data_IF_052143223271
#
_entry.id   IF_052143223271
#
_cell.length_a   1.000
_cell.length_b   1.000
_cell.length_c   1.000
_cell.angle_alpha   90.00
_cell.angle_beta   90.00
_cell.angle_gamma   90.00
#
_symmetry.space_group_name_H-M   'P 1'
#
loop_
_entity.id
_entity.type
_entity.pdbx_description
1 polymer ?
#
# COMPACT_ATOMS: atom_id res chain seq x y z
N UNK A 1 -1.61 -65.92 -12.19
CA UNK A 1 -0.39 -65.52 -12.14
C UNK A 1 0.77 -65.36 -11.54
N UNK A 2 1.95 -66.44 -11.63
CA UNK A 2 2.84 -66.30 -10.87
C UNK A 2 3.91 -64.88 -10.45
N UNK A 3 3.64 -64.65 -8.93
CA UNK A 3 3.84 -63.21 -8.69
C UNK A 3 5.72 -63.54 -8.31
N UNK A 4 6.47 -62.84 -9.03
CA UNK A 4 7.83 -62.81 -8.77
C UNK A 4 7.56 -61.71 -7.88
N UNK A 5 8.50 -61.64 -6.67
CA UNK A 5 8.73 -60.64 -5.43
C UNK A 5 10.23 -60.36 -6.04
N UNK A 6 10.75 -58.89 -5.95
CA UNK A 6 11.74 -58.12 -6.05
C UNK A 6 11.78 -58.15 -4.17
N UNK A 7 12.90 -58.16 -3.60
CA UNK A 7 13.21 -57.87 -2.48
C UNK A 7 14.20 -57.02 -2.43
N UNK A 8 14.26 -55.68 -1.92
CA UNK A 8 15.05 -54.51 -2.06
C UNK A 8 15.46 -54.12 -0.74
N UNK A 9 16.11 -54.04 -0.06
CA UNK A 9 16.51 -53.11 1.07
C UNK A 9 15.90 -51.66 1.27
N UNK A 10 15.53 -51.06 1.96
CA UNK A 10 15.44 -49.77 2.04
C UNK A 10 16.15 -49.09 2.54
N UNK A 11 16.74 -47.77 1.49
CA UNK A 11 18.05 -46.98 2.42
C UNK A 11 17.81 -46.64 3.32
N UNK A 12 18.90 -46.18 3.74
CA UNK A 12 18.60 -45.11 5.15
C UNK A 12 17.49 -43.59 4.87
N UNK A 13 17.55 -43.18 3.95
CA UNK A 13 17.33 -42.03 3.57
C UNK A 13 15.70 -42.43 3.31
N UNK A 14 14.85 -43.57 2.72
CA UNK A 14 13.63 -44.10 2.50
C UNK A 14 13.22 -44.68 4.18
N UNK A 15 13.86 -44.99 4.98
CA UNK A 15 13.87 -45.20 6.50
C UNK A 15 13.40 -43.78 7.14
N UNK A 16 14.16 -42.84 6.93
CA UNK A 16 13.70 -41.81 7.70
C UNK A 16 12.67 -40.83 7.43
N UNK A 17 11.92 -41.19 5.96
CA UNK A 17 10.46 -40.64 5.61
C UNK A 17 10.06 -41.64 6.31
N UNK A 18 9.53 -42.77 6.44
CA UNK A 18 8.70 -44.07 7.00
C UNK A 18 8.68 -43.27 8.87
N UNK A 19 9.62 -42.94 9.42
CA UNK A 19 9.64 -42.32 10.76
C UNK A 19 9.71 -41.01 10.44
N UNK A 20 8.86 -39.86 9.68
CA UNK A 20 8.73 -38.47 9.51
C UNK A 20 7.10 -38.69 9.40
N UNK A 21 6.47 -40.19 8.62
CA UNK A 21 4.76 -40.48 9.12
C UNK A 21 4.82 -40.83 9.99
N UNK A 22 5.27 -41.89 10.93
CA UNK A 22 5.08 -41.86 12.07
C UNK A 22 5.24 -41.27 13.06
N UNK A 23 5.91 -39.99 13.19
CA UNK A 23 5.63 -39.27 14.10
C UNK A 23 4.70 -38.24 13.77
N UNK A 24 4.08 -38.01 12.57
CA UNK A 24 2.65 -37.20 12.31
C UNK A 24 1.30 -38.13 12.29
N UNK A 25 1.51 -39.17 12.77
CA UNK A 25 0.55 -40.22 13.53
C UNK A 25 -0.06 -40.28 14.92
N UNK A 26 0.97 -39.40 15.74
CA UNK A 26 1.22 -39.41 17.46
C UNK A 26 -0.29 -38.80 17.54
N UNK A 27 -1.71 -39.63 17.63
CA UNK A 27 -2.75 -38.93 17.72
C UNK A 27 -3.40 -39.69 19.10
N UNK A 28 -3.78 -39.07 20.22
CA UNK A 28 -4.12 -38.93 21.54
C UNK A 28 -4.73 -40.75 21.92
N UNK A 29 -4.18 -41.33 23.23
CA UNK A 29 -4.44 -42.96 23.23
C UNK A 29 -5.93 -42.96 23.82
N UNK A 30 -6.87 -42.43 23.23
CA UNK A 30 -7.88 -42.48 24.25
C UNK A 30 -9.05 -43.37 22.98
N UNK A 31 -8.56 -43.72 21.90
CA UNK A 31 -9.32 -44.31 20.82
C UNK A 31 -9.20 -45.50 20.45
N UNK A 32 -8.43 -46.51 21.28
CA UNK A 32 -8.73 -47.70 20.48
C UNK A 32 -10.02 -48.51 19.92
N UNK A 33 -10.19 -48.07 19.00
CA UNK A 33 -11.01 -49.16 18.17
C UNK A 33 -10.14 -49.82 17.24
N UNK A 34 -9.97 -51.05 17.23
CA UNK A 34 -9.07 -51.68 16.13
C UNK A 34 -9.37 -51.04 14.41
N UNK A 35 -8.37 -49.71 14.81
CA UNK A 35 -7.89 -49.33 12.92
C UNK A 35 -6.84 -50.64 12.26
N UNK A 36 -8.19 -51.39 11.96
CA UNK A 36 -7.57 -52.26 10.58
C UNK A 36 -6.29 -51.31 9.76
N UNK A 37 -5.17 -51.87 10.05
CA UNK A 37 -4.05 -51.54 9.36
C UNK A 37 -3.69 -51.67 7.69
N UNK A 38 -4.86 -52.35 7.04
CA UNK A 38 -4.80 -52.63 5.88
C UNK A 38 -5.07 -52.21 4.88
N UNK A 39 -5.81 -50.71 4.92
CA UNK A 39 -6.05 -50.90 3.56
C UNK A 39 -6.08 -49.28 3.10
N UNK A 40 -4.57 -48.71 3.42
CA UNK A 40 -4.14 -47.05 2.80
C UNK A 40 -2.89 -47.47 1.79
N UNK A 41 -3.48 -47.44 0.52
CA UNK A 41 -2.48 -47.82 -0.56
C UNK A 41 -1.92 -46.71 -0.89
N UNK A 42 -0.70 -45.96 -0.94
CA UNK A 42 -0.05 -44.54 -1.29
C UNK A 42 -0.14 -44.49 -2.55
N UNK A 43 -0.67 -43.37 -3.70
CA UNK A 43 -0.72 -43.50 -4.87
C UNK A 43 0.98 -42.90 -5.56
N UNK A 44 1.47 -43.84 -5.97
CA UNK A 44 2.66 -42.93 -6.76
C UNK A 44 2.05 -41.60 -7.91
N UNK A 45 3.26 -40.83 -8.44
CA UNK A 45 2.98 -39.58 -9.39
C UNK A 45 3.19 -40.50 -10.58
N UNK A 46 3.42 -41.18 -10.95
CA UNK A 46 3.20 -42.23 -11.96
C UNK A 46 2.07 -43.01 -12.01
N UNK A 47 0.67 -42.98 -12.04
CA UNK A 47 -0.69 -43.38 -11.85
C UNK A 47 -1.09 -45.01 -12.10
N UNK A 48 -0.18 -45.92 -12.47
CA UNK A 48 -0.46 -47.32 -13.04
C UNK A 48 0.42 -47.96 -11.90
N UNK A 49 0.57 -47.17 -10.54
CA UNK A 49 1.29 -47.74 -9.58
C UNK A 49 0.77 -47.60 -8.45
N UNK A 50 0.78 -48.56 -7.40
CA UNK A 50 0.35 -48.52 -5.36
C UNK A 50 1.25 -49.03 -4.95
N UNK A 51 1.86 -47.93 -3.54
CA UNK A 51 2.31 -48.65 -2.78
C UNK A 51 1.67 -49.32 -1.76
N UNK A 52 2.23 -50.04 -0.82
CA UNK A 52 1.78 -50.69 0.48
C UNK A 52 2.83 -51.08 1.21
N UNK A 53 3.11 -50.58 2.47
CA UNK A 53 3.58 -50.99 3.54
C UNK A 53 3.17 -51.88 4.44
N UNK A 54 3.66 -53.13 4.29
CA UNK A 54 3.41 -54.30 5.61
C UNK A 54 4.60 -54.54 5.96
N UNK A 55 3.36 -55.00 8.04
CA UNK A 55 4.65 -55.72 8.52
C UNK A 55 4.83 -56.90 8.76
N UNK A 56 5.88 -57.36 8.66
CA UNK A 56 5.79 -59.00 8.77
C UNK A 56 6.95 -59.85 10.03
N UNK A 57 6.39 -60.45 10.32
CA UNK A 57 8.23 -60.97 11.32
C UNK A 57 9.83 -60.86 10.32
N UNK A 58 10.05 -60.32 10.65
CA UNK A 58 11.74 -60.09 9.67
C UNK A 58 12.01 -58.76 9.10
N UNK A 59 10.64 -57.62 9.43
CA UNK A 59 11.02 -56.24 8.69
C UNK A 59 10.07 -55.68 7.97
N UNK A 60 9.36 -54.54 7.99
CA UNK A 60 8.73 -53.65 7.08
C UNK A 60 9.31 -54.30 5.60
N UNK A 61 7.99 -54.79 4.68
CA UNK A 61 7.99 -54.87 3.35
C UNK A 61 6.93 -54.01 2.37
N UNK A 62 8.10 -53.33 1.82
CA UNK A 62 6.86 -52.37 0.98
C UNK A 62 6.86 -53.26 -0.47
N UNK A 63 5.40 -53.36 -0.48
CA UNK A 63 4.59 -53.90 -2.20
C UNK A 63 4.47 -53.22 -3.11
N UNK A 64 4.99 -53.62 -4.28
CA UNK A 64 4.32 -52.57 -5.21
C UNK A 64 3.10 -53.19 -6.08
N UNK A 65 1.95 -52.45 -6.21
CA UNK A 65 0.87 -53.22 -6.87
C UNK A 65 1.03 -52.09 -8.08
N UNK A 66 0.88 -53.58 -8.91
CA UNK A 66 0.13 -52.81 -10.58
C UNK A 66 -0.96 -52.50 -10.69
N UNK A 67 -1.88 -51.51 -10.89
CA UNK A 67 -3.10 -51.34 -11.14
C UNK A 67 -3.38 -51.93 -12.93
N UNK A 68 -3.94 -53.33 -13.21
CA UNK A 68 -4.59 -53.90 -14.27
C UNK A 68 -5.90 -53.62 -14.99
N UNK A 69 -6.44 -53.04 -15.83
CA UNK A 69 -7.49 -53.18 -16.20
C UNK A 69 -8.01 -53.97 -16.16
N UNK A 70 -9.37 -54.28 -15.60
CA UNK A 70 -9.70 -55.17 -15.22
C UNK A 70 -10.96 -55.63 -16.75
N UNK A 71 -11.08 -56.64 -17.00
CA UNK A 71 -11.80 -57.02 -17.92
C UNK A 71 -13.45 -56.39 -17.26
N UNK A 72 -14.19 -55.69 -18.65
CA UNK A 72 -15.66 -55.16 -18.41
C UNK A 72 -15.95 -56.31 -17.63
N UNK A 73 -16.75 -55.61 -16.41
CA UNK A 73 -18.08 -56.17 -15.49
C UNK A 73 -18.84 -56.34 -16.67
N UNK A 74 -19.49 -57.42 -16.83
CA UNK A 74 -20.50 -57.70 -17.70
C UNK A 74 -21.81 -57.32 -16.71
N UNK A 75 -22.69 -56.38 -17.22
CA UNK A 75 -24.30 -55.99 -16.53
C UNK A 75 -24.94 -56.50 -15.68
N UNK A 76 -25.30 -56.64 -14.33
CA UNK A 76 -26.40 -57.49 -14.15
C UNK A 76 -27.94 -57.56 -15.18
N UNK A 77 -28.22 -58.38 -14.76
CA UNK A 77 -29.45 -59.27 -14.71
C UNK A 77 -30.18 -57.92 -15.30
N UNK A 78 -31.45 -57.51 -16.36
CA UNK A 78 -32.05 -56.06 -16.56
C UNK A 78 -33.04 -56.58 -15.17
N UNK A 79 -33.88 -55.50 -14.26
CA UNK A 79 -34.59 -55.71 -13.35
C UNK A 79 -34.15 -56.00 -11.94
N UNK A 80 -32.34 -56.13 -11.94
CA UNK A 80 -31.88 -56.03 -10.57
C UNK A 80 -31.86 -54.97 -9.90
N UNK A 81 -32.21 -53.55 -10.32
CA UNK A 81 -31.88 -52.01 -9.93
C UNK A 81 -33.59 -51.60 -9.20
N UNK A 82 -34.22 -52.18 -9.55
CA UNK A 82 -35.82 -52.12 -9.46
C UNK A 82 -36.40 -52.48 -7.81
N UNK A 83 -35.34 -51.38 -7.33
CA UNK A 83 -36.17 -50.87 -5.61
C UNK A 83 -36.53 -49.79 -5.69
N UNK A 84 -37.79 -50.34 -5.59
CA UNK A 84 -39.02 -49.11 -6.10
C UNK A 84 -38.91 -47.64 -4.86
N UNK A 85 -39.54 -46.89 -6.01
CA UNK A 85 -39.74 -45.68 -6.01
C UNK A 85 -38.87 -44.37 -4.75
N UNK A 86 -37.62 -44.37 -5.13
CA UNK A 86 -37.25 -43.34 -3.99
C UNK A 86 -35.47 -43.45 -3.84
N UNK A 87 -35.01 -44.53 -4.22
CA UNK A 87 -33.58 -44.48 -3.86
C UNK A 87 -32.05 -44.23 -4.76
N UNK A 88 -33.06 -44.60 -5.78
CA UNK A 88 -31.96 -44.73 -6.77
C UNK A 88 -31.48 -43.06 -7.34
N UNK A 89 -31.87 -42.20 -7.47
CA UNK A 89 -31.84 -41.11 -8.51
C UNK A 89 -31.04 -40.00 -6.66
N UNK A 90 -31.31 -40.04 -5.82
CA UNK A 90 -30.36 -39.28 -4.21
C UNK A 90 -29.16 -40.20 -4.19
N UNK A 91 -28.70 -41.78 -4.35
CA UNK A 91 -27.83 -42.23 -4.03
C UNK A 91 -26.57 -42.24 -5.46
N UNK A 92 -26.41 -41.42 -6.12
CA UNK A 92 -25.04 -41.67 -7.21
C UNK A 92 -24.08 -41.52 -6.51
N UNK A 93 -24.01 -43.37 -6.81
CA UNK A 93 -22.70 -44.00 -6.93
C UNK A 93 -23.16 -45.28 -8.00
N UNK A 94 -22.73 -44.80 -9.34
CA UNK A 94 -21.53 -45.46 -10.05
C UNK A 94 -22.14 -44.88 -10.98
N UNK A 95 -20.75 -44.24 -11.94
CA UNK A 95 -20.86 -43.90 -12.51
C UNK A 95 -20.98 -44.64 -14.50
N UNK A 96 -22.32 -44.39 -14.45
CA UNK A 96 -22.83 -45.31 -15.98
C UNK A 96 -22.93 -44.25 -17.31
N UNK A 97 -22.22 -44.93 -17.89
CA UNK A 97 -21.50 -43.92 -19.27
C UNK A 97 -22.69 -42.84 -20.08
N UNK A 98 -23.82 -43.04 -19.77
CA UNK A 98 -24.89 -42.33 -20.53
C UNK A 98 -25.55 -41.20 -19.30
N UNK A 99 -24.94 -40.82 -18.07
CA UNK A 99 -25.51 -40.13 -17.84
C UNK A 99 -24.56 -38.78 -18.10
N UNK A 100 -25.89 -37.43 -17.62
CA UNK A 100 -25.85 -36.68 -18.60
C UNK A 100 -25.03 -35.60 -18.09
N UNK A 101 -23.66 -35.64 -18.25
CA UNK A 101 -22.29 -34.53 -17.47
C UNK A 101 -23.11 -33.60 -16.76
N UNK A 102 -22.11 -33.91 -16.13
CA UNK A 102 -22.55 -32.51 -14.83
C UNK A 102 -21.76 -31.08 -15.41
N UNK A 103 -22.68 -30.22 -15.21
CA UNK A 103 -22.09 -28.51 -15.61
C UNK A 103 -20.44 -28.46 -14.67
N UNK A 104 -19.86 -29.34 -14.15
CA UNK A 104 -18.59 -29.17 -13.62
C UNK A 104 -18.06 -30.64 -14.33
N UNK A 105 -18.32 -31.46 -14.62
CA UNK A 105 -17.32 -32.45 -15.94
C UNK A 105 -16.98 -31.79 -16.87
N UNK A 106 -18.61 -30.74 -17.79
CA UNK A 106 -18.65 -30.36 -19.26
C UNK A 106 -17.46 -29.68 -18.52
N UNK A 107 -17.21 -28.87 -17.72
CA UNK A 107 -16.33 -27.30 -17.43
C UNK A 107 -14.53 -28.22 -17.59
N UNK A 108 -14.60 -28.87 -17.00
CA UNK A 108 -13.12 -29.94 -17.27
C UNK A 108 -13.23 -29.95 -17.97
N UNK A 109 -12.63 -29.27 -18.89
CA UNK A 109 -12.56 -29.95 -20.53
C UNK A 109 -12.26 -31.06 -20.97
N UNK A 110 -12.44 -31.93 -21.80
CA UNK A 110 -11.83 -33.00 -22.20
C UNK A 110 -10.61 -32.48 -23.18
N UNK A 111 -9.27 -32.97 -22.68
CA UNK A 111 -8.37 -32.67 -23.47
C UNK A 111 -8.34 -33.17 -24.96
N UNK A 112 -8.45 -32.21 -25.63
CA UNK A 112 -8.38 -32.02 -26.91
C UNK A 112 -6.81 -32.60 -27.30
N UNK A 113 -6.11 -33.47 -28.53
CA UNK A 113 -5.27 -33.27 -28.35
C UNK A 113 -4.73 -31.88 -29.35
N UNK A 114 -3.93 -31.11 -28.62
CA UNK A 114 -3.44 -30.40 -29.72
C UNK A 114 -3.24 -30.70 -30.99
N UNK A 115 -2.76 -31.81 -31.13
CA UNK A 115 -2.79 -32.43 -32.81
C UNK A 115 -4.21 -33.47 -33.05
N UNK A 116 -4.71 -33.42 -33.84
CA UNK A 116 -5.92 -34.50 -33.98
C UNK A 116 -4.93 -35.27 -35.05
N UNK A 117 -5.01 -36.52 -34.51
CA UNK A 117 -4.74 -37.81 -35.67
C UNK A 117 -5.87 -37.68 -37.20
N UNK A 118 -4.90 -37.03 -38.18
CA UNK A 118 -5.58 -36.38 -39.48
C UNK A 118 -5.83 -35.16 -39.80
N UNK A 119 -5.06 -34.22 -38.98
CA UNK A 119 -5.47 -32.71 -39.26
C UNK A 119 -4.13 -33.08 -40.04
N UNK A 120 -4.33 -31.87 -41.44
CA UNK A 120 -3.80 -31.41 -42.58
C UNK A 120 -2.18 -30.45 -41.92
N UNK A 121 -0.94 -30.88 -42.37
CA UNK A 121 0.16 -30.31 -42.12
C UNK A 121 -0.01 -28.63 -42.23
N UNK A 122 -1.01 -28.25 -42.75
CA UNK A 122 -1.66 -26.56 -43.06
C UNK A 122 -1.86 -26.16 -41.73
N UNK A 123 -2.75 -26.68 -41.07
CA UNK A 123 -3.49 -27.11 -39.93
C UNK A 123 -2.48 -26.72 -38.79
N UNK A 124 -1.80 -27.91 -38.70
CA UNK A 124 -0.60 -28.15 -37.41
C UNK A 124 0.48 -26.51 -37.52
N UNK A 125 0.39 -26.38 -39.29
CA UNK A 125 1.52 -25.11 -38.72
C UNK A 125 0.89 -23.75 -38.86
N UNK A 126 -0.47 -23.85 -39.06
CA UNK A 126 -0.92 -22.76 -38.24
C UNK A 126 -1.59 -22.14 -36.53
N UNK A 127 -1.36 -23.55 -35.99
CA UNK A 127 -1.29 -24.01 -34.88
C UNK A 127 -0.33 -23.79 -34.11
N UNK A 128 1.13 -24.16 -34.85
CA UNK A 128 2.53 -23.65 -34.42
C UNK A 128 3.10 -22.24 -34.22
N UNK A 129 2.31 -21.46 -35.66
CA UNK A 129 2.32 -20.22 -35.68
C UNK A 129 1.61 -19.83 -34.87
N UNK A 130 0.33 -19.75 -34.41
CA UNK A 130 -0.18 -18.94 -33.62
C UNK A 130 0.39 -19.32 -31.85
N UNK A 131 0.89 -20.28 -32.16
CA UNK A 131 1.60 -20.29 -30.26
C UNK A 131 3.05 -19.78 -30.40
N UNK A 132 3.57 -19.64 -31.40
CA UNK A 132 4.73 -18.44 -31.54
C UNK A 132 4.39 -17.38 -31.38
N UNK A 133 3.14 -16.94 -31.96
CA UNK A 133 2.46 -15.64 -32.23
C UNK A 133 2.64 -14.86 -30.99
N UNK A 134 1.66 -16.00 -29.95
CA UNK A 134 0.83 -15.84 -28.54
C UNK A 134 2.27 -15.78 -27.87
N UNK A 135 3.20 -16.55 -27.69
CA UNK A 135 4.86 -16.47 -26.93
C UNK A 135 5.47 -14.60 -27.41
N UNK A 136 5.49 -14.72 -28.32
CA UNK A 136 6.18 -13.21 -28.86
C UNK A 136 5.18 -12.03 -28.42
N UNK A 137 4.25 -12.18 -28.21
CA UNK A 137 3.11 -10.86 -27.80
C UNK A 137 3.17 -11.32 -26.34
N UNK A 138 3.10 -12.43 -25.79
CA UNK A 138 3.43 -12.72 -24.29
C UNK A 138 5.18 -11.71 -23.99
N UNK A 139 6.29 -12.32 -24.91
CA UNK A 139 7.52 -11.75 -24.14
C UNK A 139 7.72 -10.00 -24.52
N UNK A 140 6.84 -9.31 -25.36
CA UNK A 140 6.95 -7.91 -25.81
C UNK A 140 5.78 -7.77 -24.85
N UNK A 141 5.13 -8.09 -24.00
CA UNK A 141 4.01 -7.54 -23.22
C UNK A 141 4.81 -7.38 -21.96
N UNK A 142 5.66 -8.86 -21.33
CA UNK A 142 6.37 -8.87 -20.28
C UNK A 142 8.07 -7.93 -20.60
N UNK A 143 8.43 -7.50 -21.37
CA UNK A 143 9.35 -6.42 -21.90
C UNK A 143 8.95 -4.95 -21.51
N UNK A 144 7.83 -4.62 -22.24
CA UNK A 144 7.02 -3.82 -22.14
C UNK A 144 6.67 -3.07 -20.42
N UNK A 145 5.71 -4.45 -19.63
CA UNK A 145 5.52 -4.17 -18.44
C UNK A 145 6.91 -4.06 -17.45
N UNK A 146 8.02 -4.48 -18.08
CA UNK A 146 9.62 -4.21 -17.31
C UNK A 146 9.82 -3.10 -17.34
N UNK A 147 10.01 -2.59 -18.77
CA UNK A 147 10.52 -1.28 -19.20
C UNK A 147 9.56 -0.09 -18.45
N UNK A 148 8.10 -0.20 -18.24
CA UNK A 148 7.34 0.98 -17.71
C UNK A 148 7.60 0.63 -15.93
N UNK A 149 7.72 -0.50 -15.51
CA UNK A 149 7.62 -0.61 -14.31
C UNK A 149 8.88 0.44 -13.66
N UNK A 150 10.22 0.17 -14.26
CA UNK A 150 11.31 0.70 -14.14
C UNK A 150 11.07 2.51 -14.94
N UNK A 151 10.97 2.75 -15.66
CA UNK A 151 10.63 3.97 -16.27
C UNK A 151 9.92 4.82 -15.81
N UNK A 152 8.72 4.45 -15.55
CA UNK A 152 7.60 4.90 -14.99
C UNK A 152 8.01 6.28 -13.53
N UNK A 153 8.12 5.63 -12.71
CA UNK A 153 8.91 6.05 -11.68
C UNK A 153 9.71 6.87 -11.57
N UNK A 154 10.93 6.68 -12.75
CA UNK A 154 12.00 7.39 -12.83
C UNK A 154 11.28 8.85 -12.62
N UNK A 155 10.66 8.70 -14.06
CA UNK A 155 9.96 10.02 -15.07
C UNK A 155 9.21 10.89 -13.84
N UNK A 156 8.55 10.20 -12.31
CA UNK A 156 7.56 10.60 -11.80
C UNK A 156 8.36 11.66 -10.79
N UNK A 157 9.53 10.54 -9.93
CA UNK A 157 10.60 11.18 -9.58
C UNK A 157 11.20 12.18 -10.47
N UNK A 158 11.84 12.57 -11.39
CA UNK A 158 11.97 13.37 -11.91
C UNK A 158 11.02 14.60 -12.33
N UNK A 159 9.88 14.55 -12.49
CA UNK A 159 9.39 15.26 -12.55
C UNK A 159 9.22 16.49 -11.14
N UNK A 160 8.84 15.29 -9.96
CA UNK A 160 8.88 15.68 -8.86
C UNK A 160 10.09 16.91 -8.24
N UNK A 161 11.07 16.13 -9.06
CA UNK A 161 12.20 17.20 -8.48
C UNK A 161 12.47 18.50 -9.40
N UNK A 162 11.90 18.41 -10.38
CA UNK A 162 11.96 19.46 -11.27
C UNK A 162 10.66 20.42 -11.02
N UNK A 163 9.57 19.74 -9.92
CA UNK A 163 8.43 20.73 -9.65
C UNK A 163 8.98 21.25 -8.10
N UNK A 164 9.82 21.04 -7.56
CA UNK A 164 10.65 21.43 -6.21
C UNK A 164 11.90 22.56 -6.78
N UNK A 165 12.03 22.76 -8.08
CA UNK A 165 13.06 23.56 -8.48
C UNK A 165 14.63 22.78 -7.61
N UNK A 166 14.85 21.80 -8.12
CA UNK A 166 16.22 21.08 -7.71
C UNK A 166 17.08 21.00 -8.90
N UNK A 167 17.86 21.87 -9.10
CA UNK A 167 19.08 22.32 -10.01
C UNK A 167 19.50 21.01 -10.61
N UNK A 168 19.49 20.77 -11.98
CA UNK A 168 20.07 19.38 -12.79
C UNK A 168 21.10 18.64 -11.91
N UNK A 169 22.41 19.43 -11.69
CA UNK A 169 23.87 19.39 -11.41
C UNK A 169 23.56 18.31 -10.34
N UNK A 170 22.01 18.97 -9.00
CA UNK A 170 21.98 17.73 -7.96
C UNK A 170 21.13 16.79 -8.23
N UNK A 171 20.49 16.30 -9.45
CA UNK A 171 19.67 15.49 -9.47
C UNK A 171 20.51 14.21 -9.38
N UNK A 172 20.52 13.12 -8.74
CA UNK A 172 20.09 11.93 -8.47
C UNK A 172 19.51 11.06 -8.81
N UNK A 173 19.29 10.21 -10.02
CA UNK A 173 18.58 8.77 -10.23
C UNK A 173 18.29 8.15 -9.31
N UNK A 174 18.76 7.58 -8.23
CA UNK A 174 18.21 6.61 -7.36
C UNK A 174 17.67 7.11 -6.95
N UNK A 175 17.51 8.64 -6.42
CA UNK A 175 16.71 9.23 -4.86
C UNK A 175 15.73 9.51 -5.89
N UNK A 176 15.47 10.20 -7.30
CA UNK A 176 14.49 10.26 -8.14
C UNK A 176 13.52 8.86 -8.13
N UNK A 177 14.18 8.18 -8.47
CA UNK A 177 13.36 6.72 -8.95
C UNK A 177 12.67 6.19 -6.99
N UNK A 178 13.09 6.29 -6.36
CA UNK A 178 12.95 6.08 -4.81
C UNK A 178 11.81 7.05 -4.34
N UNK A 179 11.78 8.38 -4.57
CA UNK A 179 10.38 9.31 -4.59
C UNK A 179 9.32 9.04 -5.15
N UNK A 180 9.77 8.30 -6.52
CA UNK A 180 9.07 8.30 -8.10
C UNK A 180 8.26 6.50 -7.40
N UNK A 181 8.73 5.59 -6.73
CA UNK A 181 8.04 4.62 -6.59
C UNK A 181 7.45 4.81 -5.16
N UNK A 182 7.25 5.67 -4.36
CA UNK A 182 7.02 6.18 -3.20
C UNK A 182 5.70 6.53 -3.71
N UNK A 183 5.23 7.09 -4.88
CA UNK A 183 4.37 7.85 -5.83
C UNK A 183 3.69 6.47 -6.52
N UNK A 184 4.41 6.16 -7.57
CA UNK A 184 4.02 5.30 -7.86
C UNK A 184 3.25 3.40 -7.81
N UNK A 185 3.24 2.93 -6.22
CA UNK A 185 3.16 1.71 -6.16
C UNK A 185 1.73 2.12 -5.67
N UNK A 186 0.85 3.07 -5.07
CA UNK A 186 0.14 3.08 -4.81
C UNK A 186 -0.75 3.57 -5.90
N UNK A 187 -0.41 4.14 -6.62
CA UNK A 187 -1.79 3.87 -7.88
C UNK A 187 -1.79 2.42 -8.60
N UNK A 188 -0.03 1.99 -8.96
CA UNK A 188 0.04 0.62 -9.27
C UNK A 188 -1.34 -0.43 -8.40
N UNK A 189 -0.71 -0.36 -6.94
CA UNK A 189 -2.16 -0.69 -6.27
C UNK A 189 -3.41 -0.90 -6.32
N UNK A 190 -3.93 0.26 -6.34
CA UNK A 190 -5.46 0.84 -6.97
C UNK A 190 -5.93 0.47 -8.00
N UNK A 191 -4.76 0.78 -9.10
CA UNK A 191 -4.65 0.04 -10.65
C UNK A 191 -5.17 -1.19 -10.96
N UNK A 192 -4.62 -2.68 -9.79
CA UNK A 192 -4.29 -3.87 -9.48
C UNK A 192 -5.80 -3.92 -8.98
N UNK A 193 -5.87 -3.40 -7.99
CA UNK A 193 -7.31 -3.62 -7.40
C UNK A 193 -8.85 -3.11 -8.62
N UNK A 194 -8.38 -2.03 -9.05
CA UNK A 194 -9.27 -2.58 -10.22
C UNK A 194 -9.60 -3.10 -11.67
N UNK A 195 -8.56 -3.54 -12.18
CA UNK A 195 -8.07 -4.40 -13.25
C UNK A 195 -8.65 -5.90 -12.74
N UNK A 196 -7.88 -6.23 -11.49
CA UNK A 196 -8.32 -7.28 -10.39
C UNK A 196 -9.76 -7.76 -10.42
N UNK A 197 -10.87 -6.94 -10.60
CA UNK A 197 -12.32 -6.70 -10.78
C UNK A 197 -12.68 -7.58 -12.08
N UNK A 198 -13.54 -8.87 -11.41
CA UNK A 198 -14.33 -9.58 -12.77
C UNK A 198 -14.91 -8.52 -13.74
N UNK A 199 -15.64 -7.44 -13.55
CA UNK A 199 -16.47 -7.38 -14.41
C UNK A 199 -15.61 -5.71 -15.47
N UNK A 200 -16.24 -6.01 -16.72
CA UNK A 200 -15.52 -5.33 -17.21
C UNK A 200 -15.47 -3.42 -17.16
N UNK A 201 -14.96 -2.91 -17.54
CA UNK A 201 -14.25 -1.06 -17.43
C UNK A 201 -16.13 -0.66 -17.52
N UNK A 202 -16.17 -1.15 -18.89
CA UNK A 202 -17.76 -0.42 -19.94
C UNK A 202 -19.29 -0.20 -18.87
N UNK A 203 -18.88 -2.03 -18.36
CA UNK A 203 -20.05 -2.35 -17.53
C UNK A 203 -20.16 -1.21 -16.15
N UNK A 204 -18.90 -1.32 -15.42
CA UNK A 204 -18.81 -0.52 -14.82
C UNK A 204 -19.05 1.12 -14.95
N UNK A 205 -18.44 1.50 -15.41
CA UNK A 205 -19.09 3.02 -15.85
C UNK A 205 -20.37 3.29 -15.99
N UNK A 206 -21.32 2.24 -16.37
CA UNK A 206 -22.53 1.84 -16.86
C UNK A 206 -23.07 2.03 -15.59
N UNK A 207 -22.62 0.68 -15.25
CA UNK A 207 -23.36 1.19 -13.35
C UNK A 207 -23.28 2.47 -12.64
N UNK A 208 -21.77 2.69 -12.80
CA UNK A 208 -21.74 3.84 -12.29
C UNK A 208 -22.37 5.16 -12.72
N UNK A 209 -22.75 5.54 -13.57
CA UNK A 209 -23.40 6.54 -14.19
C UNK A 209 -24.76 6.35 -13.89
N UNK A 210 -25.34 4.73 -14.12
CA UNK A 210 -26.70 4.70 -13.34
C UNK A 210 -26.75 4.40 -12.11
N UNK A 211 -25.62 4.75 -10.95
CA UNK A 211 -26.02 5.13 -9.50
C UNK A 211 -26.16 6.78 -9.30
N UNK A 212 -26.05 7.60 -10.70
CA UNK A 212 -25.99 8.91 -10.69
C UNK A 212 -27.58 9.41 -9.47
N UNK A 213 -27.23 10.12 -8.49
CA UNK A 213 -28.10 10.73 -8.10
C UNK A 213 -28.37 12.30 -7.91
N UNK A 214 -29.21 12.54 -8.11
CA UNK A 214 -29.10 14.27 -8.46
C UNK A 214 -29.35 14.93 -6.72
N UNK A 215 -27.52 15.22 -6.46
CA UNK A 215 -28.00 15.94 -5.05
C UNK A 215 -28.57 17.05 -4.36
N UNK A 216 -28.79 17.64 -3.47
CA UNK A 216 -29.82 18.81 -3.21
C UNK A 216 -28.75 19.99 -3.57
N UNK A 217 -29.14 20.90 -4.06
CA UNK A 217 -27.87 22.38 -4.17
C UNK A 217 -27.07 23.05 -3.65
N UNK A 218 -27.78 22.57 -2.30
CA UNK A 218 -26.84 23.40 -0.99
C UNK A 218 -25.49 21.97 -1.22
N UNK A 219 -25.55 21.06 -0.99
CA UNK A 219 -24.52 19.92 -1.02
C UNK A 219 -23.45 19.78 -2.40
N UNK A 220 -24.23 20.11 -3.32
CA UNK A 220 -23.46 20.11 -4.57
C UNK A 220 -22.68 21.48 -4.75
N UNK A 221 -23.25 22.38 -3.79
CA UNK A 221 -22.45 23.68 -4.04
C UNK A 221 -21.46 24.22 -2.64
N UNK A 222 -21.42 22.99 -1.84
CA UNK A 222 -20.35 23.05 -0.72
C UNK A 222 -19.57 22.07 -1.37
N UNK A 223 -19.54 21.20 -1.74
CA UNK A 223 -18.98 19.61 -2.57
C UNK A 223 -17.52 20.61 -4.11
N UNK A 224 -18.72 21.56 -4.62
CA UNK A 224 -17.79 22.47 -5.70
C UNK A 224 -17.15 23.57 -5.41
N UNK A 225 -17.53 23.83 -3.64
CA UNK A 225 -16.24 25.17 -3.36
C UNK A 225 -15.42 24.67 -2.85
N UNK A 226 -15.39 22.89 -2.45
CA UNK A 226 -14.22 22.11 -1.80
C UNK A 226 -13.30 21.85 -3.18
N UNK A 227 -13.48 21.64 -3.82
CA UNK A 227 -13.28 21.05 -5.26
C UNK A 227 -12.32 22.57 -5.68
N UNK A 228 -12.83 23.57 -5.77
CA UNK A 228 -12.23 24.76 -6.25
C UNK A 228 -11.37 25.40 -4.88
N UNK A 229 -11.16 25.45 -3.51
CA UNK A 229 -10.52 25.67 -2.37
C UNK A 229 -9.20 24.50 -2.80
N UNK A 230 -9.22 23.34 -2.85
CA UNK A 230 -8.48 22.16 -2.75
C UNK A 230 -7.52 22.29 -3.70
N UNK A 231 -8.08 22.23 -4.62
CA UNK A 231 -7.28 22.18 -5.86
C UNK A 231 -7.05 23.12 -6.69
N UNK A 232 -7.67 24.41 -6.16
CA UNK A 232 -7.29 25.94 -6.99
C UNK A 232 -6.56 26.58 -6.01
N UNK A 233 -7.16 27.38 -5.17
CA UNK A 233 -6.48 27.95 -4.13
C UNK A 233 -5.52 27.74 -3.22
N UNK A 234 -5.65 26.82 -2.59
CA UNK A 234 -4.48 26.60 -1.66
C UNK A 234 -3.46 25.51 -2.29
N UNK A 235 -3.74 24.87 -3.37
CA UNK A 235 -2.57 24.73 -4.35
C UNK A 235 -1.76 26.07 -4.55
N UNK A 236 -2.43 26.86 -4.88
CA UNK A 236 -1.52 28.41 -5.84
C UNK A 236 -1.16 28.93 -4.53
N UNK A 237 -1.74 29.11 -2.82
CA UNK A 237 -1.22 30.02 -2.16
C UNK A 237 0.27 29.24 -1.43
N UNK A 238 0.35 27.58 -1.44
CA UNK A 238 1.33 27.11 -0.74
C UNK A 238 2.25 27.24 -2.08
N UNK A 239 2.05 26.62 -3.45
CA UNK A 239 2.81 26.94 -4.60
C UNK A 239 3.35 28.72 -4.59
N UNK A 240 2.97 29.04 -4.17
CA UNK A 240 3.23 30.74 -4.08
C UNK A 240 4.13 31.03 -2.76
N UNK A 241 4.04 30.71 -2.12
CA UNK A 241 4.68 30.59 -0.82
C UNK A 241 6.16 29.55 -1.02
N UNK A 242 6.06 28.98 -1.24
CA UNK A 242 7.25 28.11 -1.95
C UNK A 242 7.80 28.76 -3.12
N UNK A 243 7.45 29.24 -4.20
CA UNK A 243 8.60 29.85 -5.15
C UNK A 243 9.02 31.42 -4.76
N UNK A 244 8.45 31.91 -3.67
CA UNK A 244 8.92 33.29 -2.75
C UNK A 244 10.35 32.64 -2.10
N UNK A 245 10.18 31.88 -1.76
CA UNK A 245 11.07 31.52 -0.85
C UNK A 245 12.56 30.66 -1.47
N UNK A 246 12.09 29.79 -1.92
CA UNK A 246 12.85 29.36 -2.98
C UNK A 246 13.25 29.21 -4.24
N UNK A 247 12.57 29.26 -5.14
CA UNK A 247 12.65 29.65 -7.01
C UNK A 247 13.28 31.05 -7.16
N UNK A 248 12.20 32.07 -6.54
CA UNK A 248 12.23 33.46 -7.46
C UNK A 248 13.94 34.04 -7.36
N UNK A 249 14.44 34.43 -8.29
CA UNK A 249 15.51 35.30 -8.49
C UNK A 249 15.99 36.10 -7.70
N UNK A 250 16.97 37.19 -8.03
CA UNK A 250 16.99 38.15 -7.73
C UNK A 250 16.59 39.15 -8.54
N UNK A 251 16.61 38.98 -9.95
CA UNK A 251 15.74 39.64 -10.50
C UNK A 251 14.79 40.18 -10.96
N UNK A 252 14.01 38.82 -10.03
CA UNK A 252 12.45 39.19 -9.64
C UNK A 252 12.20 40.18 -8.69
N UNK A 253 12.72 40.53 -7.52
CA UNK A 253 13.11 41.00 -6.42
C UNK A 253 13.40 42.74 -6.85
N UNK A 254 14.68 42.75 -7.93
CA UNK A 254 14.70 44.20 -8.41
C UNK A 254 13.68 44.52 -9.08
N UNK A 255 12.31 44.35 -9.51
CA UNK A 255 11.67 44.63 -10.29
C UNK A 255 11.75 44.62 -11.64
N UNK A 256 12.93 43.72 -12.15
CA UNK A 256 13.09 43.75 -13.66
C UNK A 256 12.17 42.49 -14.85
N UNK A 257 11.40 41.58 -13.56
CA UNK A 257 10.65 40.83 -13.96
C UNK A 257 9.04 41.14 -12.95
N UNK A 258 8.40 40.61 -13.43
CA UNK A 258 6.94 40.24 -12.79
C UNK A 258 6.45 39.46 -11.68
N UNK A 259 6.60 39.81 -10.20
CA UNK A 259 6.00 38.88 -9.75
C UNK A 259 5.20 37.71 -9.85
N UNK A 260 3.98 37.95 -10.35
CA UNK A 260 2.99 36.92 -11.03
C UNK A 260 3.15 37.16 -12.68
N UNK A 261 3.90 35.54 -13.19
CA UNK A 261 3.53 35.85 -14.78
C UNK A 261 2.40 34.54 -14.51
N UNK A 262 1.41 34.91 -15.83
CA UNK A 262 0.40 34.36 -15.98
C UNK A 262 0.94 32.43 -16.54
N UNK A 263 2.14 32.58 -17.17
CA UNK A 263 2.41 31.48 -17.80
C UNK A 263 3.01 29.95 -16.44
N UNK A 264 4.01 31.17 -15.51
CA UNK A 264 4.52 30.28 -14.41
C UNK A 264 2.94 29.98 -13.18
N UNK A 265 1.60 30.48 -13.65
CA UNK A 265 0.88 30.27 -12.55
C UNK A 265 0.49 28.80 -12.61
N UNK A 266 0.60 27.94 -13.72
CA UNK A 266 0.68 26.48 -13.88
C UNK A 266 1.57 25.40 -13.51
N UNK A 267 2.85 26.46 -13.27
CA UNK A 267 4.40 25.57 -12.56
C UNK A 267 3.56 25.64 -11.06
N UNK A 268 3.07 27.17 -10.53
CA UNK A 268 3.14 27.15 -9.17
C UNK A 268 2.00 26.96 -8.89
N UNK A 269 0.87 26.69 -9.34
CA UNK A 269 -0.50 25.40 -9.27
C UNK A 269 0.11 23.96 -8.98
N UNK A 270 1.42 23.17 -9.97
CA UNK A 270 1.38 22.01 -9.93
C UNK A 270 2.28 21.55 -8.94
N UNK A 271 3.71 22.40 -8.56
CA UNK A 271 4.43 22.72 -7.44
C UNK A 271 3.64 22.16 -5.76
N UNK A 272 2.61 23.33 -5.52
CA UNK A 272 1.56 23.95 -4.48
C UNK A 272 0.88 22.72 -4.50
N UNK A 273 0.26 22.01 -5.45
CA UNK A 273 -0.52 20.90 -5.91
C UNK A 273 0.11 19.56 -5.02
N UNK A 274 1.33 19.72 -5.83
CA UNK A 274 2.42 18.65 -5.01
C UNK A 274 2.29 18.45 -3.56
N UNK A 275 2.66 19.55 -2.79
CA UNK A 275 3.48 19.94 -1.43
C UNK A 275 2.22 19.78 -0.81
N UNK A 276 0.63 19.89 -0.86
CA UNK A 276 -0.28 19.47 -0.39
C UNK A 276 -0.82 18.11 -1.00
N UNK A 277 -0.49 17.72 -1.44
CA UNK A 277 -1.34 16.27 -1.67
C UNK A 277 -0.02 15.41 -0.76
N UNK A 278 1.38 15.79 -0.71
CA UNK A 278 2.30 14.87 -0.40
C UNK A 278 2.25 15.41 1.32
N UNK A 279 1.57 16.49 2.05
CA UNK A 279 1.27 16.98 3.25
C UNK A 279 0.24 16.22 3.51
N UNK A 280 -0.98 16.03 3.31
CA UNK A 280 -2.03 15.43 3.13
C UNK A 280 -1.68 13.57 3.07
N UNK A 281 -0.64 13.46 2.67
CA UNK A 281 -0.24 11.71 2.59
C UNK A 281 0.35 10.91 3.75
N UNK A 282 1.56 12.44 3.85
CA UNK A 282 1.95 12.24 5.35
C UNK A 282 0.93 12.05 6.79
N UNK A 283 -0.26 13.11 6.50
CA UNK A 283 -1.36 12.73 7.75
C UNK A 283 -2.22 12.08 8.09
N UNK A 284 -2.12 11.33 6.42
CA UNK A 284 -3.16 9.90 6.68
C UNK A 284 -2.21 9.05 7.07
N UNK A 285 -0.70 8.85 6.88
CA UNK A 285 0.11 7.90 7.60
C UNK A 285 0.57 8.48 8.70
N UNK A 286 -0.01 9.06 9.33
CA UNK A 286 0.65 9.55 10.96
C UNK A 286 1.87 9.90 11.03
N UNK A 287 2.35 9.91 9.87
CA UNK A 287 3.88 10.56 9.91
C UNK A 287 4.51 11.71 10.89
N UNK A 288 3.73 12.52 11.36
CA UNK A 288 4.12 13.12 12.43
C UNK A 288 3.64 12.99 13.67
N UNK A 289 3.31 11.49 14.05
CA UNK A 289 3.27 11.36 15.17
C UNK A 289 4.17 10.68 15.96
N UNK A 290 4.64 10.29 17.05
CA UNK A 290 5.86 10.02 17.84
C UNK A 290 6.16 8.37 17.17
N UNK A 291 4.49 8.04 17.85
CA UNK A 291 4.01 6.45 17.36
C UNK A 291 4.77 5.92 15.84
N UNK A 292 4.44 6.56 14.86
CA UNK A 292 4.85 6.50 13.31
C UNK A 292 6.62 5.90 13.50
N UNK A 293 7.56 6.98 14.36
CA UNK A 293 9.30 7.56 14.13
C UNK A 293 9.32 6.36 15.07
N UNK A 294 8.38 5.72 16.11
CA UNK A 294 8.83 4.34 17.04
C UNK A 294 8.51 3.43 16.64
N UNK A 295 7.53 3.12 15.76
CA UNK A 295 7.36 1.91 14.79
C UNK A 295 8.23 1.43 14.03
N UNK A 296 8.91 2.88 12.59
CA UNK A 296 9.91 3.01 11.65
C UNK A 296 11.60 2.60 12.43
N UNK A 297 11.71 3.33 13.48
CA UNK A 297 12.65 2.64 14.44
C UNK A 297 12.99 1.14 14.49
N UNK A 298 11.98 0.61 15.29
CA UNK A 298 11.50 -1.08 15.47
C UNK A 298 11.64 -1.57 14.21
N UNK A 299 11.19 -0.79 13.74
CA UNK A 299 11.22 -2.20 12.14
C UNK A 299 12.63 -2.02 11.23
N UNK A 300 13.05 -1.34 11.74
CA UNK A 300 14.71 -1.40 10.90
C UNK A 300 15.27 -2.31 11.56
N UNK A 301 15.29 -2.55 13.52
CA UNK A 301 15.64 -2.72 14.19
C UNK A 301 15.15 -4.33 14.58
N UNK A 302 14.45 -4.71 14.56
CA UNK A 302 13.38 -6.03 14.55
C UNK A 302 13.00 -6.83 13.08
N UNK A 303 14.13 -6.76 11.80
CA UNK A 303 13.53 -7.87 10.56
C UNK A 303 13.35 -8.81 11.05
N UNK A 304 13.91 -9.82 12.44
CA UNK A 304 13.83 -10.64 12.62
C UNK A 304 12.59 -11.15 13.81
N UNK A 305 11.95 -10.56 14.59
CA UNK A 305 11.16 -10.57 15.67
C UNK A 305 9.95 -9.60 15.33
N UNK A 306 9.07 -10.43 14.80
CA UNK A 306 7.43 -10.34 15.30
C UNK A 306 6.63 -10.53 14.15
N UNK A 307 6.00 -11.92 13.94
CA UNK A 307 4.56 -12.15 13.43
C UNK A 307 3.69 -12.31 14.60
N UNK A 308 3.80 -11.63 16.30
CA UNK A 308 2.98 -12.30 16.75
C UNK A 308 2.53 -11.27 17.79
N UNK A 309 2.97 -9.83 17.46
CA UNK A 309 2.64 -8.59 17.93
C UNK A 309 1.14 -7.63 17.22
N UNK A 310 0.62 -8.28 17.10
CA UNK A 310 -0.97 -7.76 16.50
C UNK A 310 -2.10 -7.59 17.58
N UNK A 311 -1.96 -8.13 18.40
CA UNK A 311 -3.10 -7.89 19.89
C UNK A 311 -2.98 -6.56 20.36
N UNK A 312 -2.12 -5.88 20.14
CA UNK A 312 -1.74 -4.95 21.36
C UNK A 312 -1.97 -2.75 20.74
N UNK A 313 -2.53 -3.00 19.87
CA UNK A 313 -2.55 -1.90 19.05
C UNK A 313 -4.31 -1.00 19.25
N UNK A 314 -4.77 -1.39 20.49
CA UNK A 314 -5.98 -0.84 20.94
C UNK A 314 -5.68 0.02 21.86
N UNK A 315 -5.29 0.46 22.08
CA UNK A 315 -5.50 1.33 23.96
C UNK A 315 -4.70 2.73 23.89
N UNK A 316 -3.49 2.76 22.68
CA UNK A 316 -2.96 4.21 23.12
C UNK A 316 -3.73 5.71 21.97
N UNK A 317 -4.77 5.43 21.33
CA UNK A 317 -5.13 6.48 20.54
C UNK A 317 -6.94 7.21 21.06
N UNK A 318 -7.00 6.94 22.38
CA UNK A 318 -8.37 7.73 22.75
C UNK A 318 -7.94 8.23 23.77
N UNK A 319 -7.87 9.97 24.19
CA UNK A 319 -8.15 10.83 24.79
C UNK A 319 -9.26 11.37 24.17
N UNK A 320 -9.74 11.13 24.11
CA UNK A 320 -11.78 12.12 23.18
C UNK A 320 -12.15 12.97 24.35
N UNK A 321 -11.05 13.78 25.30
CA UNK A 321 -11.67 14.54 26.57
C UNK A 321 -11.69 15.84 25.72
N UNK A 322 -11.83 15.75 24.57
CA UNK A 322 -11.50 17.76 24.34
C UNK A 322 -12.26 17.89 22.94
N UNK A 323 -13.50 16.80 22.31
CA UNK A 323 -14.19 16.58 20.77
C UNK A 323 -13.25 17.32 19.84
N UNK A 324 -12.32 17.47 19.71
CA UNK A 324 -11.25 17.73 18.77
C UNK A 324 -10.74 16.76 18.00
N UNK A 325 -11.11 16.39 16.94
CA UNK A 325 -11.02 15.08 16.02
C UNK A 325 -8.90 15.69 15.54
N UNK A 326 -8.18 14.47 15.19
CA UNK A 326 -6.82 14.25 14.89
C UNK A 326 -6.83 14.70 13.87
N UNK A 327 -5.96 15.46 13.12
CA UNK A 327 -5.60 15.88 12.03
C UNK A 327 -4.99 14.49 11.07
N UNK A 328 -4.71 14.01 11.93
CA UNK A 328 -3.74 12.44 11.31
C UNK A 328 -4.42 11.04 11.35
N UNK A 329 -3.77 10.21 11.00
CA UNK A 329 -4.73 8.47 10.93
C UNK A 329 -5.12 8.41 10.37
N UNK A 330 -5.78 7.13 10.49
CA UNK A 330 -7.26 6.35 9.53
C UNK A 330 -8.87 7.21 9.96
N UNK A 331 -8.60 7.85 11.41
CA UNK A 331 -9.44 8.44 11.96
C UNK A 331 -9.18 9.82 11.81
N UNK A 332 -8.37 10.59 11.60
CA UNK A 332 -8.02 11.77 11.19
C UNK A 332 -9.18 12.44 10.31
N UNK A 333 -8.94 13.93 10.37
CA UNK A 333 -9.99 14.69 9.41
C UNK A 333 -8.94 14.73 7.91
N UNK A 334 -8.02 14.53 7.98
CA UNK A 334 -7.39 14.86 6.49
C UNK A 334 -7.66 12.79 5.71
N UNK A 335 -8.14 11.75 6.40
CA UNK A 335 -8.61 10.72 5.89
C UNK A 335 -9.79 10.60 5.67
N UNK A 336 -10.79 11.17 6.83
CA UNK A 336 -12.43 11.30 6.20
C UNK A 336 -12.83 12.45 5.29
N UNK A 337 -11.73 13.30 5.61
CA UNK A 337 -12.17 14.04 4.64
C UNK A 337 -11.56 13.39 3.16
N UNK A 338 -10.75 12.83 2.57
CA UNK A 338 -10.31 11.51 1.08
C UNK A 338 -11.51 10.74 1.23
N UNK A 339 -11.99 10.28 2.57
CA UNK A 339 -13.03 9.51 2.66
C UNK A 339 -14.32 10.12 1.66
N UNK A 340 -14.97 10.87 2.30
CA UNK A 340 -16.19 11.29 1.78
C UNK A 340 -15.87 12.44 0.18
N UNK A 341 -14.84 12.29 -0.26
CA UNK A 341 -14.47 12.38 -1.18
C UNK A 341 -14.63 11.64 -2.81
N UNK A 342 -14.15 10.27 -1.81
CA UNK A 342 -13.85 9.19 -2.65
C UNK A 342 -15.40 8.70 -2.56
N UNK A 343 -16.16 8.67 -1.58
CA UNK A 343 -17.25 8.21 -1.53
C UNK A 343 -18.44 9.04 -2.47
N UNK A 344 -18.01 10.31 -2.38
CA UNK A 344 -18.96 11.17 -3.52
C UNK A 344 -18.45 10.96 -4.74
N UNK A 345 -16.93 11.19 -5.12
CA UNK A 345 -16.54 10.47 -6.51
C UNK A 345 -17.23 9.18 -7.16
N UNK A 346 -16.70 8.33 -6.51
CA UNK A 346 -16.93 7.10 -7.08
C UNK A 346 -17.99 6.12 -6.82
N UNK A 347 -18.77 6.20 -5.66
CA UNK A 347 -19.59 6.34 -4.81
C UNK A 347 -21.03 6.86 -5.40
N UNK A 348 -20.99 8.00 -5.42
CA UNK A 348 -22.10 8.93 -5.67
C UNK A 348 -22.99 9.44 -4.01
N UNK A 349 -22.49 8.80 -3.46
CA UNK A 349 -22.75 8.95 -2.30
C UNK A 349 -22.94 10.78 -1.23
N UNK A 350 -23.97 11.12 -1.94
CA UNK A 350 -23.91 12.54 -1.30
C UNK A 350 -24.49 12.72 0.01
N UNK A 351 -25.00 11.77 0.07
CA UNK A 351 -25.14 11.49 2.22
C UNK A 351 -24.44 11.73 3.21
N UNK A 352 -23.14 11.51 2.36
CA UNK A 352 -22.03 11.62 3.66
C UNK A 352 -21.00 12.52 3.19
N UNK A 353 -21.73 13.40 2.71
CA UNK A 353 -21.23 15.08 2.75
C UNK A 353 -21.59 15.75 3.69
N UNK A 354 -20.38 15.81 4.82
CA UNK A 354 -20.47 16.77 5.81
C UNK A 354 -19.89 17.71 5.66
N UNK A 355 -20.92 19.03 5.63
CA UNK A 355 -20.13 20.65 5.85
C UNK A 355 -19.47 21.11 6.45
N UNK A 356 -19.50 20.32 7.71
CA UNK A 356 -18.49 21.12 8.91
C UNK A 356 -16.99 20.59 8.28
N UNK A 357 -17.13 19.08 8.35
CA UNK A 357 -15.73 18.39 8.37
C UNK A 357 -15.06 18.77 7.33
N UNK A 358 -15.82 18.88 6.03
CA UNK A 358 -15.13 19.14 4.71
C UNK A 358 -14.73 20.82 4.43
N UNK A 359 -15.46 21.91 5.11
CA UNK A 359 -15.42 22.95 4.64
C UNK A 359 -14.74 24.06 6.14
N UNK A 360 -15.15 23.75 6.75
CA UNK A 360 -14.95 24.09 8.36
C UNK A 360 -13.33 23.78 9.03
N UNK A 361 -13.54 22.07 9.00
CA UNK A 361 -12.39 21.57 9.69
C UNK A 361 -11.33 21.15 9.26
N UNK A 362 -11.07 20.91 7.54
CA UNK A 362 -10.33 20.72 6.99
C UNK A 362 -10.00 21.89 6.12
N UNK A 363 -10.70 22.47 5.21
CA UNK A 363 -10.35 23.15 4.12
C UNK A 363 -10.09 24.55 4.53
N UNK A 364 -11.32 24.88 5.49
CA UNK A 364 -10.89 26.52 6.36
C UNK A 364 -9.76 26.65 7.18
N UNK A 365 -9.51 25.55 8.20
CA UNK A 365 -7.98 25.81 8.34
C UNK A 365 -7.01 25.64 7.60
N UNK A 366 -7.03 24.90 6.52
CA UNK A 366 -6.04 24.51 5.91
C UNK A 366 -5.73 25.97 4.84
N UNK A 367 -7.10 26.86 4.55
CA UNK A 367 -6.70 28.15 4.29
C UNK A 367 -6.34 29.09 4.77
N UNK A 368 -7.10 29.48 6.02
CA UNK A 368 -6.56 29.99 6.69
C UNK A 368 -5.27 30.49 7.21
N UNK A 369 -4.58 28.57 7.98
CA UNK A 369 -3.51 29.01 7.87
C UNK A 369 -2.15 29.47 6.42
N UNK A 370 -3.09 28.65 5.37
CA UNK A 370 -1.78 28.76 3.76
C UNK A 370 -2.20 30.28 3.89
N UNK A 371 -3.30 31.15 3.97
CA UNK A 371 -3.64 32.58 4.44
C UNK A 371 -2.48 33.94 4.70
N UNK A 372 -2.98 32.96 6.34
CA UNK A 372 -1.93 33.71 7.28
C UNK A 372 -0.18 33.51 7.06
N UNK A 373 0.11 32.58 6.31
CA UNK A 373 1.72 32.18 5.73
C UNK A 373 1.86 33.08 4.79
N UNK A 374 1.36 33.44 3.97
CA UNK A 374 0.90 34.34 2.65
C UNK A 374 1.20 35.65 3.16
N UNK A 375 -0.33 35.92 3.32
CA UNK A 375 -0.37 37.05 3.42
C UNK A 375 0.01 38.45 4.03
N UNK A 376 0.32 37.47 5.33
CA UNK A 376 1.17 38.32 6.87
C UNK A 376 2.16 38.68 5.74
N UNK A 377 3.55 37.26 5.54
CA UNK A 377 4.47 38.34 5.22
C UNK A 377 4.58 38.77 3.72
N UNK A 378 3.78 38.95 3.04
CA UNK A 378 3.63 39.87 2.25
C UNK A 378 3.83 40.99 2.14
N UNK A 379 2.67 41.69 3.60
CA UNK A 379 2.02 42.80 4.09
C UNK A 379 3.23 43.76 4.78
N UNK A 380 3.96 42.27 5.38
CA UNK A 380 5.13 42.87 6.56
C UNK A 380 6.74 43.61 5.18
N UNK A 381 6.85 42.65 4.51
CA UNK A 381 7.45 43.11 3.12
C UNK A 381 7.38 44.13 3.01
N UNK A 382 6.25 44.32 2.02
CA UNK A 382 5.29 45.58 1.56
C UNK A 382 5.38 47.17 2.55
N UNK A 383 5.35 46.80 3.58
CA UNK A 383 5.79 47.90 4.35
C UNK A 383 7.39 48.00 4.60
N UNK A 384 8.12 46.70 5.04
CA UNK A 384 9.63 46.71 5.21
C UNK A 384 10.33 47.68 4.12
N UNK A 385 9.62 47.16 2.60
CA UNK A 385 10.65 47.83 2.12
C UNK A 385 9.67 49.50 1.19
N UNK A 386 8.39 49.80 1.96
CA UNK A 386 8.48 50.97 1.74
C UNK A 386 8.99 51.73 3.08
N UNK A 387 9.18 51.56 4.26
CA UNK A 387 10.40 51.77 4.58
C UNK A 387 11.71 52.33 4.53
N UNK A 388 12.56 50.81 4.17
CA UNK A 388 13.72 51.39 3.43
C UNK A 388 13.70 51.88 2.36
N UNK A 389 12.83 52.71 1.65
CA UNK A 389 12.09 52.81 0.35
C UNK A 389 12.74 54.76 0.74
N UNK A 390 11.33 54.60 1.56
CA UNK A 390 11.23 56.52 3.11
C UNK A 390 12.78 56.41 3.07
N UNK A 391 13.39 55.95 3.90
CA UNK A 391 14.89 56.34 4.32
C UNK A 391 16.18 56.21 3.78
N UNK A 392 15.50 56.12 2.23
CA UNK A 392 16.73 55.40 0.69
C UNK A 392 17.83 55.18 1.57
N UNK A 393 17.23 53.92 2.30
CA UNK A 393 18.57 52.60 2.67
C UNK A 393 18.74 51.99 1.44
N UNK A 394 18.67 51.39 0.59
CA UNK A 394 18.50 51.05 -0.94
C UNK A 394 20.29 51.52 -1.53
N UNK A 395 20.67 52.45 -1.19
CA UNK A 395 22.22 53.03 -1.51
C UNK A 395 22.96 52.72 -0.65
N UNK A 396 22.94 52.02 0.65
CA UNK A 396 23.91 51.76 1.19
C UNK A 396 24.74 50.15 0.97
N UNK A 397 25.89 50.48 0.78
CA UNK A 397 26.87 49.40 0.13
C UNK A 397 27.03 48.86 -0.65
N UNK A 398 26.66 49.31 -1.95
CA UNK A 398 27.00 48.59 -3.47
C UNK A 398 26.06 47.70 -4.14
N UNK A 399 25.55 47.22 -2.77
CA UNK A 399 24.56 46.09 -3.01
C UNK A 399 23.39 46.04 -4.22
N UNK A 400 23.01 45.27 -5.07
CA UNK A 400 21.97 45.33 -5.89
C UNK A 400 20.63 45.32 -5.02
N UNK A 401 19.41 46.55 -4.99
CA UNK A 401 18.71 45.98 -4.81
C UNK A 401 17.46 44.82 -4.65
N UNK A 402 17.61 44.24 -5.50
CA UNK A 402 17.39 42.46 -5.68
C UNK A 402 17.48 42.33 -4.73
N UNK A 403 18.98 41.86 -4.57
CA UNK A 403 19.42 41.17 -3.32
C UNK A 403 18.79 41.24 -1.89
N UNK A 404 19.25 42.39 -2.01
CA UNK A 404 18.49 43.04 -0.40
C UNK A 404 16.80 42.90 -0.06
N UNK A 405 16.29 42.69 -1.12
CA UNK A 405 15.17 42.83 -0.97
C UNK A 405 14.24 41.46 -1.19
N UNK A 406 15.42 40.35 -1.99
CA UNK A 406 15.09 39.18 -1.85
C UNK A 406 15.34 38.72 -0.20
N UNK A 407 16.62 38.81 0.64
CA UNK A 407 17.11 38.64 2.15
C UNK A 407 15.80 39.07 2.44
N UNK A 408 15.07 40.37 2.42
CA UNK A 408 14.46 40.69 3.14
C UNK A 408 12.87 40.25 3.65
N UNK A 409 12.28 39.99 1.96
CA UNK A 409 11.62 38.72 2.10
C UNK A 409 11.45 37.33 2.45
N UNK A 410 12.53 36.52 2.28
CA UNK A 410 12.91 35.67 2.94
C UNK A 410 12.96 35.48 4.39
N UNK A 411 14.00 36.32 5.02
CA UNK A 411 13.76 36.30 6.23
C UNK A 411 12.25 36.80 6.84
N UNK A 412 11.45 37.49 6.56
CA UNK A 412 10.31 37.56 7.07
C UNK A 412 9.66 36.14 6.90
N UNK A 413 9.07 36.13 5.49
CA UNK A 413 8.80 34.54 5.37
C UNK A 413 8.95 33.89 6.43
N UNK A 414 10.36 33.18 6.88
CA UNK A 414 10.67 32.44 7.75
C UNK A 414 10.28 32.44 9.31
N UNK A 415 11.07 33.83 9.32
CA UNK A 415 10.62 34.40 11.00
C UNK A 415 8.93 34.67 10.84
N UNK A 416 8.04 34.71 10.21
CA UNK A 416 7.34 34.54 10.70
C UNK A 416 6.28 33.00 10.48
N UNK A 417 6.82 31.94 9.30
CA UNK A 417 6.65 30.68 9.76
C UNK A 417 7.34 30.30 11.63
N UNK A 418 8.37 30.18 11.96
CA UNK A 418 9.06 30.17 12.72
C UNK A 418 8.21 30.75 14.47
N UNK A 419 7.88 31.87 14.24
CA UNK A 419 6.89 32.39 15.27
C UNK A 419 5.72 32.03 15.65
N UNK A 420 4.81 31.64 14.00
CA UNK A 420 3.60 31.02 14.27
C UNK A 420 3.83 29.41 14.66
N UNK A 421 4.94 28.41 14.43
CA UNK A 421 5.21 27.28 14.60
C UNK A 421 5.19 27.34 16.28
N UNK A 422 6.07 28.45 16.96
CA UNK A 422 6.14 28.53 18.41
C UNK A 422 4.96 29.17 19.30
N UNK A 423 4.28 29.69 18.46
CA UNK A 423 2.89 30.23 19.02
C UNK A 423 1.97 28.77 19.12
N UNK A 424 2.06 28.23 18.12
CA UNK A 424 0.92 26.66 17.95
C UNK A 424 1.46 25.79 18.88
N UNK A 425 2.96 25.64 19.26
CA UNK A 425 3.46 24.49 20.18
C UNK A 425 3.62 25.50 21.18
N UNK A 426 3.21 26.58 21.51
CA UNK A 426 3.74 27.35 22.91
C UNK A 426 3.77 26.63 24.49
N UNK A 427 1.98 25.50 24.25
CA UNK A 427 1.41 25.46 25.44
C UNK A 427 2.61 23.46 25.55
N UNK A 428 2.87 23.10 24.56
CA UNK A 428 3.75 22.43 24.45
C UNK A 428 5.25 22.41 24.13
N UNK A 429 6.30 23.26 23.92
CA UNK A 429 7.03 24.03 24.78
C UNK A 429 7.07 24.39 26.19
N UNK A 430 6.04 24.94 27.04
CA UNK A 430 6.09 25.07 28.32
C UNK A 430 5.87 23.98 29.06
N UNK A 431 4.95 23.06 28.55
CA UNK A 431 4.92 21.95 29.53
C UNK A 431 6.37 20.91 29.02
N UNK A 432 7.04 21.03 28.27
CA UNK A 432 8.72 20.38 27.93
C UNK A 432 9.46 21.26 28.83
N UNK A 433 9.46 22.54 29.04
CA UNK A 433 10.28 23.62 29.56
C UNK A 433 10.41 23.34 31.17
N UNK A 434 8.66 22.76 31.72
CA UNK A 434 8.60 22.54 33.28
C UNK A 434 9.00 21.38 33.46
N UNK A 435 8.76 20.35 32.26
CA UNK A 435 9.41 18.70 32.87
C UNK A 435 10.82 19.29 32.77
N UNK A 436 11.76 19.74 31.92
CA UNK A 436 13.16 19.99 31.73
C UNK A 436 13.71 20.61 32.83
N UNK A 437 12.94 21.79 33.36
CA UNK A 437 13.25 22.52 34.98
C UNK A 437 12.82 21.73 35.90
N UNK A 438 11.89 20.46 35.93
CA UNK A 438 11.93 20.02 36.45
C UNK A 438 12.85 18.79 36.91
N UNK A 439 13.15 18.24 35.80
CA UNK A 439 14.28 17.33 35.91
C UNK A 439 15.64 17.78 36.23
N UNK A 440 15.54 18.90 35.87
CA UNK A 440 17.22 19.80 36.05
C UNK A 440 17.25 20.03 37.66
N UNK A 441 15.96 20.21 38.30
CA UNK A 441 16.29 20.38 39.78
C UNK A 441 15.35 19.51 40.50
N UNK A 442 15.42 18.34 40.10
CA UNK A 442 15.71 16.97 40.24
C UNK A 442 16.87 16.90 41.49
N UNK A 443 16.89 17.34 42.47
CA UNK A 443 17.67 17.28 43.43
C UNK A 443 18.61 15.69 43.75
N UNK A 444 17.89 15.10 43.04
CA UNK A 444 18.40 12.83 43.06
C UNK A 444 19.63 12.96 42.59
N UNK A 445 19.98 13.92 40.98
CA UNK A 445 21.42 14.19 40.77
C UNK A 445 22.62 14.74 42.21
N UNK A 446 22.30 15.69 42.80
CA UNK A 446 23.07 16.44 43.67
C UNK A 446 22.82 15.23 45.28
N UNK A 447 21.85 14.06 45.19
CA UNK A 447 22.08 13.45 46.75
C UNK A 447 22.38 12.09 46.53
N UNK A 448 23.86 11.49 46.59
CA UNK A 448 24.49 10.64 46.33
C UNK A 448 26.04 10.74 46.08
N UNK A 449 26.59 11.73 45.51
CA UNK A 449 28.38 12.03 45.78
C UNK A 449 28.40 13.00 47.66
N UNK A 450 28.44 12.24 49.06
CA UNK A 450 28.67 12.69 49.85
C UNK A 450 30.65 12.88 49.31
N UNK A 451 30.92 14.31 49.29
CA UNK A 451 32.20 14.55 49.40
C UNK A 451 33.05 13.49 50.26
N UNK A 452 33.93 12.53 50.02
CA UNK A 452 34.80 11.96 51.08
C UNK A 452 35.52 12.79 51.49
N UNK A 453 35.67 13.44 52.75
CA UNK A 453 36.52 14.58 53.19
C UNK A 453 38.21 13.43 53.38
N UNK A 454 38.67 13.23 52.41
CA UNK A 454 39.98 12.83 52.18
C UNK A 454 41.03 13.70 53.71
N UNK A 455 40.69 13.89 54.78
CA UNK A 455 40.95 14.22 55.67
C UNK A 455 42.58 12.95 56.23
N UNK A 456 43.37 12.77 56.23
CA UNK A 456 43.91 11.47 57.04
C UNK A 456 43.97 12.41 58.45
N UNK A 457 43.20 11.12 59.12
CA UNK A 457 43.21 10.82 60.54
C UNK A 457 44.82 10.72 60.92
N UNK A 458 45.50 11.30 61.18
CA UNK A 458 46.57 11.11 62.18
C UNK A 458 46.06 10.43 63.60
N UNK A 459 46.92 8.57 63.96
CA UNK A 459 46.97 7.96 64.38
C UNK A 459 47.99 7.90 64.91
#
# INVERSE_FOLDING_TARGET
GSKRYIRLPLTASQQDVVDRIRRRQTVHPSTLREVDNSKHMIQTTNGCYRLRLKDRPGGMVMEFWKEVPGELISRPPEGWDDLAQGGAATQGRWAWAEEKKSATERSIACRTKFFQPGMSTKERMAVVFQMMFVGILSWLAVIFSVCAALSIPLVLGRNTMFLLGVPDERLHDPFAFAIGLVIFCPLLASMNRFLCQRTPVSTRLRQWIARFRVPSGTKLLYFVLTIVCWFGVAPIMIGATYELLFIKSTDCFGGEQPFFQLSGLWLTWATGSLLLNAWAFLAYLSAFTRQFWIDVGNAALDMDANLNEQDGRGEAEENPALGIMPWQGENGVVANFAGIFVAVMFEWDWDRIDPALMLHDCLGAVLRETSKTLALPCLLCAAVLFLCRTFNISHVGGVSAGWLNMIVVRTVLVCVAVLRYLMTYKEQFRSWYDVAHKAARDDRYLIGETLLNYSPQEG
#
